data_IF_804623712364
#
_entry.id   IF_804623712364
#
_cell.length_a   1.000
_cell.length_b   1.000
_cell.length_c   1.000
_cell.angle_alpha   90.00
_cell.angle_beta   90.00
_cell.angle_gamma   90.00
#
_symmetry.space_group_name_H-M   'P 1'
#
loop_
_entity.id
_entity.type
_entity.pdbx_description
1 polymer ?
#
# COMPACT_ATOMS: atom_id res chain seq x y z
N UNK A 1 1.50 -7.82 2.95
CA UNK A 1 0.68 -8.94 2.19
C UNK A 1 1.48 -9.38 0.79
N UNK A 2 1.24 -10.85 1.02
CA UNK A 2 2.04 -11.79 -0.30
C UNK A 2 1.00 -12.37 -0.69
N UNK A 3 1.07 -12.94 -1.72
CA UNK A 3 0.16 -13.97 -3.07
C UNK A 3 1.34 -15.14 -3.58
N UNK A 4 1.13 -16.14 -3.36
CA UNK A 4 1.96 -16.98 -3.99
C UNK A 4 3.79 -16.69 -3.80
N UNK A 5 3.74 -16.51 -2.43
CA UNK A 5 5.27 -15.79 -1.88
C UNK A 5 6.10 -14.68 -2.31
N UNK A 6 4.98 -14.05 -2.97
CA UNK A 6 5.79 -12.68 -3.92
C UNK A 6 4.87 -11.46 -3.02
N UNK A 7 5.29 -10.39 -2.94
CA UNK A 7 5.07 -9.49 -2.43
C UNK A 7 4.32 -8.60 -3.14
N UNK A 8 2.78 -8.20 -3.04
CA UNK A 8 2.15 -7.10 -3.41
C UNK A 8 1.83 -5.76 -2.94
N UNK A 9 1.94 -5.67 -1.79
CA UNK A 9 1.69 -4.67 -1.17
C UNK A 9 2.56 -4.23 0.76
N UNK A 10 2.90 -3.00 0.39
CA UNK A 10 3.92 -2.67 1.55
C UNK A 10 2.92 -1.52 2.48
N UNK A 11 3.19 -1.30 3.67
CA UNK A 11 2.37 -0.81 4.50
C UNK A 11 3.30 -0.02 5.81
N UNK A 12 2.36 0.99 6.29
CA UNK A 12 3.14 1.72 7.30
C UNK A 12 2.21 2.05 7.76
N UNK A 13 2.33 2.68 9.39
CA UNK A 13 1.71 3.02 10.60
C UNK A 13 1.92 4.02 11.19
N UNK A 14 1.77 4.91 11.34
CA UNK A 14 1.89 6.16 12.50
C UNK A 14 0.56 6.50 13.37
N UNK A 15 1.20 6.58 14.88
CA UNK A 15 0.33 6.88 15.92
C UNK A 15 0.75 8.48 16.47
N UNK A 16 0.09 9.05 16.65
CA UNK A 16 0.26 10.53 17.00
C UNK A 16 -1.12 9.77 18.78
N UNK A 17 0.10 10.31 19.50
CA UNK A 17 -0.56 10.06 20.93
C UNK A 17 -1.95 11.15 21.41
N UNK A 18 -1.41 12.33 20.88
CA UNK A 18 -2.83 12.87 21.54
C UNK A 18 -2.12 14.22 22.47
N UNK A 19 -3.43 14.68 23.39
CA UNK A 19 -2.79 15.18 24.89
C UNK A 19 -3.07 14.53 25.96
N UNK A 20 -3.16 14.62 27.06
CA UNK A 20 -2.85 13.73 28.41
C UNK A 20 -4.80 12.89 28.75
N UNK A 21 -5.20 13.99 27.99
CA UNK A 21 -6.98 13.81 28.45
C UNK A 21 -7.05 12.93 27.45
N UNK A 22 -6.77 12.12 26.63
CA UNK A 22 -7.17 11.72 25.01
C UNK A 22 -7.38 11.86 23.87
N UNK A 23 -7.74 13.56 23.81
CA UNK A 23 -7.74 14.04 23.04
C UNK A 23 -6.98 14.40 21.82
N UNK A 24 -6.97 13.90 20.38
CA UNK A 24 -6.20 14.30 19.43
C UNK A 24 -5.41 13.12 19.13
N UNK A 25 -5.14 12.05 19.73
CA UNK A 25 -5.47 10.96 19.03
C UNK A 25 -5.57 10.71 18.03
N UNK A 26 -4.67 9.99 17.19
CA UNK A 26 -4.76 9.72 15.72
C UNK A 26 -3.90 8.60 15.38
N UNK A 27 -4.55 7.89 14.15
CA UNK A 27 -3.61 6.46 13.74
C UNK A 27 -3.83 6.67 11.97
N UNK A 28 -2.47 6.67 11.84
CA UNK A 28 -2.63 6.63 10.16
C UNK A 28 -2.14 5.34 9.67
N UNK A 29 -2.88 4.60 9.07
CA UNK A 29 -1.98 3.04 8.40
C UNK A 29 -2.36 3.92 7.01
N UNK A 30 -0.85 4.03 6.41
CA UNK A 30 -0.76 3.88 4.99
C UNK A 30 -0.19 2.65 4.35
N UNK A 31 -0.43 2.28 2.86
CA UNK A 31 -0.27 1.11 1.89
C UNK A 31 -0.07 1.43 0.26
N UNK A 32 0.68 0.83 0.02
CA UNK A 32 0.62 0.79 -1.92
C UNK A 32 0.12 -0.94 -2.11
N UNK A 33 -0.69 -0.90 -3.38
CA UNK A 33 -1.31 -2.37 -3.63
C UNK A 33 -0.57 -2.29 -4.73
N UNK A 34 0.55 -3.24 -5.25
CA UNK A 34 1.21 -3.77 -6.47
C UNK A 34 -0.26 -4.26 -7.68
N UNK A 35 -1.39 -3.30 -8.44
CA UNK A 35 -2.52 -3.77 -9.36
C UNK A 35 -1.65 -4.10 -10.54
N UNK A 36 -0.85 -3.47 -11.08
CA UNK A 36 -0.65 -3.69 -12.97
C UNK A 36 0.41 -2.49 -12.92
N UNK A 37 1.44 -2.56 -11.92
CA UNK A 37 2.52 -1.66 -12.03
C UNK A 37 3.76 -2.21 -12.99
N UNK A 38 4.54 -1.63 -13.96
CA UNK A 38 5.17 -2.03 -14.68
C UNK A 38 6.91 -2.24 -13.77
N UNK A 39 6.91 -3.16 -13.58
CA UNK A 39 7.85 -4.13 -12.13
C UNK A 39 9.42 -3.79 -12.63
N UNK A 40 9.70 -3.96 -14.05
CA UNK A 40 10.97 -3.36 -14.61
C UNK A 40 10.88 -1.97 -14.27
N UNK A 41 10.47 -0.98 -14.37
CA UNK A 41 10.53 0.71 -14.18
C UNK A 41 10.22 0.49 -12.76
N UNK A 42 10.34 -0.33 -11.50
CA UNK A 42 10.38 -0.19 -9.99
C UNK A 42 11.39 -0.03 -9.82
N UNK A 43 12.17 -1.81 -10.44
CA UNK A 43 13.42 -1.58 -10.14
C UNK A 43 14.72 -0.74 -10.27
N UNK A 44 14.21 -0.13 -11.56
CA UNK A 44 15.27 0.98 -12.03
C UNK A 44 14.78 2.34 -11.38
N UNK A 45 14.09 2.40 -10.49
CA UNK A 45 13.28 4.04 -10.25
C UNK A 45 13.94 3.69 -8.39
N UNK A 46 13.82 2.74 -8.01
CA UNK A 46 13.86 2.22 -6.48
C UNK A 46 15.30 1.71 -6.31
N UNK A 47 16.01 2.01 -7.32
CA UNK A 47 17.62 1.55 -6.95
C UNK A 47 18.43 2.95 -6.67
N UNK A 48 18.56 3.90 -6.03
CA UNK A 48 18.89 4.64 -5.47
C UNK A 48 21.10 4.18 -4.96
N UNK A 49 21.30 2.97 -5.12
CA UNK A 49 22.36 2.90 -4.59
C UNK A 49 22.72 1.33 -4.87
N UNK A 50 23.90 1.15 -5.74
CA UNK A 50 24.26 -0.48 -5.96
C UNK A 50 24.85 -0.88 -5.24
N UNK A 51 25.67 -0.30 -4.11
CA UNK A 51 26.35 -1.07 -3.24
C UNK A 51 25.71 -1.70 -2.07
N UNK A 52 24.05 -1.02 -1.60
CA UNK A 52 23.28 -1.38 -0.73
C UNK A 52 22.46 -2.51 -1.77
N UNK A 53 22.56 -2.23 -2.78
CA UNK A 53 21.83 -3.27 -3.97
C UNK A 53 22.21 -4.57 -3.76
N UNK A 54 23.73 -4.45 -4.38
CA UNK A 54 24.90 -6.10 -4.25
C UNK A 54 24.71 -6.37 -2.80
N UNK A 55 24.51 -5.67 -2.04
CA UNK A 55 24.60 -6.61 -0.71
C UNK A 55 23.26 -7.24 0.22
N UNK A 56 22.31 -6.88 -0.59
CA UNK A 56 20.39 -7.03 -0.14
C UNK A 56 20.51 -8.43 -1.38
N UNK A 57 20.95 -8.66 -2.70
CA UNK A 57 20.47 -9.39 -3.66
C UNK A 57 19.51 -8.50 -4.38
N UNK A 58 19.74 -7.36 -4.71
CA UNK A 58 18.66 -6.03 -5.56
C UNK A 58 18.04 -7.04 -6.97
N UNK A 59 18.31 -8.04 -7.47
CA UNK A 59 17.34 -9.10 -8.49
C UNK A 59 16.46 -9.26 -7.68
N UNK A 60 16.41 -9.60 -6.19
CA UNK A 60 15.52 -10.33 -5.88
C UNK A 60 14.32 -9.33 -5.36
N UNK A 61 14.56 -8.15 -5.64
CA UNK A 61 13.52 -7.02 -5.65
C UNK A 61 12.18 -7.41 -6.39
N UNK A 62 12.48 -7.53 -7.76
CA UNK A 62 11.71 -7.87 -8.67
C UNK A 62 11.00 -9.13 -8.92
N UNK A 63 12.10 -10.01 -8.38
CA UNK A 63 11.48 -11.38 -8.31
C UNK A 63 10.43 -11.85 -6.84
N UNK A 64 10.89 -11.12 -6.02
CA UNK A 64 9.60 -11.18 -5.02
C UNK A 64 8.77 -10.21 -4.87
N UNK A 65 8.29 -9.35 -5.62
CA UNK A 65 7.24 -8.66 -5.98
C UNK A 65 6.41 -9.26 -7.26
N UNK A 66 5.12 -8.93 -7.48
CA UNK A 66 4.22 -9.37 -8.50
C UNK A 66 3.29 -8.21 -8.07
N UNK A 67 2.21 -8.03 -9.49
CA UNK A 67 0.89 -7.51 -9.68
C UNK A 67 -0.21 -8.20 -8.99
N UNK A 68 -0.80 -7.67 -8.17
CA UNK A 68 -2.00 -8.31 -7.63
C UNK A 68 -2.91 -9.03 -9.02
N UNK A 69 -2.87 -8.44 -10.30
CA UNK A 69 -3.90 -8.54 -11.52
C UNK A 69 -2.96 -10.25 -11.87
N UNK A 70 -1.98 -10.13 -11.72
CA UNK A 70 -1.79 -11.57 -12.16
C UNK A 70 -1.89 -12.61 -11.52
N UNK A 71 -2.55 -12.72 -10.66
CA UNK A 71 -3.56 -14.06 -9.69
C UNK A 71 -5.21 -13.21 -9.68
N UNK A 72 -5.49 -11.99 -10.05
CA UNK A 72 -6.72 -11.87 -10.11
C UNK A 72 -6.79 -10.80 -11.25
N UNK A 73 -6.59 -11.72 -12.90
CA UNK A 73 -6.92 -10.66 -14.18
C UNK A 73 -8.06 -9.52 -13.97
N UNK A 74 -8.99 -9.89 -13.62
CA UNK A 74 -10.31 -8.85 -13.83
C UNK A 74 -10.29 -7.42 -12.54
N UNK A 75 -9.24 -7.36 -11.84
CA UNK A 75 -9.16 -6.91 -10.39
C UNK A 75 -8.35 -5.32 -11.24
N UNK A 76 -9.16 -4.19 -10.91
CA UNK A 76 -8.83 -3.00 -11.39
C UNK A 76 -8.76 -1.99 -10.21
N UNK A 77 -8.34 -0.74 -9.71
CA UNK A 77 -8.10 0.28 -8.69
C UNK A 77 -9.31 0.03 -8.19
N UNK A 78 -10.78 0.53 -9.16
CA UNK A 78 -11.85 0.80 -8.31
C UNK A 78 -11.92 -0.11 -8.00
N UNK A 79 -12.35 -1.11 -8.65
CA UNK A 79 -12.97 -2.68 -7.75
C UNK A 79 -11.78 -3.35 -6.53
N UNK A 80 -10.96 -2.89 -6.55
CA UNK A 80 -10.07 -3.13 -5.72
C UNK A 80 -10.91 -1.91 -3.91
N UNK A 81 -10.38 -0.53 -4.25
CA UNK A 81 -10.61 0.34 -3.27
C UNK A 81 -12.28 0.26 -3.02
N UNK A 82 -13.21 -0.52 -3.51
CA UNK A 82 -14.54 -0.69 -3.33
C UNK A 82 -14.33 -2.33 -2.58
N UNK A 83 -13.84 -3.10 -2.92
CA UNK A 83 -14.00 -3.98 -2.04
C UNK A 83 -12.97 -3.76 -0.69
N UNK A 84 -11.74 -3.23 -0.42
CA UNK A 84 -11.14 -2.99 0.92
C UNK A 84 -12.53 -1.90 2.01
N UNK A 85 -13.11 -0.95 1.20
CA UNK A 85 -14.20 0.05 1.76
C UNK A 85 -15.49 -1.26 2.51
N UNK A 86 -16.12 -2.04 1.49
CA UNK A 86 -16.85 -3.70 1.94
C UNK A 86 -16.16 -3.98 3.36
N UNK A 87 -15.04 -4.25 3.35
CA UNK A 87 -14.46 -5.55 3.75
C UNK A 87 -14.20 -4.44 5.42
N UNK A 88 -13.67 -3.26 5.20
CA UNK A 88 -13.43 -2.95 6.29
C UNK A 88 -14.95 -2.30 7.32
N UNK A 89 -15.78 -1.76 6.39
CA UNK A 89 -17.56 -1.36 6.67
C UNK A 89 -17.57 -2.60 7.66
N UNK A 90 -17.51 -4.31 7.18
CA UNK A 90 -17.89 -5.34 7.94
C UNK A 90 -17.34 -5.72 9.29
N UNK A 91 -16.15 -5.18 9.14
CA UNK A 91 -15.29 -5.66 10.57
C UNK A 91 -15.42 -4.80 11.37
N UNK A 92 -15.64 -3.02 11.36
CA UNK A 92 -15.87 -2.33 11.93
C UNK A 92 -17.40 -1.87 11.71
N UNK A 93 -18.28 -2.76 11.96
CA UNK A 93 -19.70 -1.89 11.83
C UNK A 93 -19.81 -0.81 12.88
N UNK A 94 -20.86 0.09 12.44
CA UNK A 94 -20.90 1.64 13.51
C UNK A 94 -20.13 2.50 13.42
N UNK A 95 -18.76 2.42 12.64
CA UNK A 95 -18.15 3.57 12.50
C UNK A 95 -18.64 4.35 11.09
N UNK A 96 -18.48 6.18 10.82
CA UNK A 96 -18.38 6.11 9.44
C UNK A 96 -17.67 6.23 8.65
N UNK A 97 -17.80 6.07 7.40
CA UNK A 97 -16.41 5.45 6.59
C UNK A 97 -16.17 7.11 5.07
N UNK A 98 -15.55 7.66 5.38
CA UNK A 98 -15.19 8.77 4.45
C UNK A 98 -14.35 8.43 3.13
N UNK A 99 -14.99 8.14 1.88
CA UNK A 99 -13.75 8.19 1.17
C UNK A 99 -13.65 9.59 0.32
N UNK A 100 -12.12 9.95 0.58
CA UNK A 100 -11.60 11.29 -0.20
C UNK A 100 -10.62 10.84 -1.21
N UNK A 101 -10.56 11.30 -2.32
CA UNK A 101 -9.93 11.59 -2.98
C UNK A 101 -8.90 12.64 -3.42
N UNK A 102 -7.50 12.44 -3.00
CA UNK A 102 -6.05 13.63 -2.67
C UNK A 102 -6.52 13.98 -4.27
N UNK A 103 -6.74 15.97 -4.12
CA UNK A 103 -6.70 16.68 -5.23
C UNK A 103 -5.39 17.03 -5.46
N UNK A 104 -4.29 17.60 -6.70
CA UNK A 104 -3.42 18.08 -6.39
C UNK A 104 -2.81 19.33 -5.30
N UNK A 105 -3.95 20.09 -5.47
CA UNK A 105 -3.88 20.97 -4.21
C UNK A 105 -3.88 20.70 -2.96
N UNK A 106 -3.89 19.12 -2.37
CA UNK A 106 -3.55 18.71 -1.03
C UNK A 106 -2.48 17.94 -1.39
N UNK A 107 -1.46 18.10 -2.48
CA UNK A 107 -0.40 17.48 -1.85
C UNK A 107 0.86 18.37 -2.41
N UNK A 108 0.72 19.79 -1.79
CA UNK A 108 1.43 20.89 -1.73
C UNK A 108 1.69 21.32 -0.30
#
# INVERSE_FOLDING_TARGET
MHVSGKKVSGSAYKLKLGKKDGSGKRSLHHGTMLLDLELNALSKYLNPNKKKLESKGVSSVVSRVMNLKEAAPDIDHESFCKALEETFSQKWSGIAINRTVLKEQDLR
#
